data_IF_216473734080
#
_entry.id   IF_216473734080
#
_cell.length_a   1.000
_cell.length_b   1.000
_cell.length_c   1.000
_cell.angle_alpha   90.00
_cell.angle_beta   90.00
_cell.angle_gamma   90.00
#
_symmetry.space_group_name_H-M   'P 1'
#
loop_
_entity.id
_entity.type
_entity.pdbx_description
1 polymer ?
#
# COMPACT_ATOMS: atom_id res chain seq x y z
N UNK A 1 -15.85 -6.22 -12.91
CA UNK A 1 -14.96 -6.31 -12.10
C UNK A 1 -14.86 -7.11 -11.09
N UNK A 2 -13.80 -8.45 -11.04
CA UNK A 2 -14.42 -9.40 -9.66
C UNK A 2 -14.18 -8.79 -8.45
N UNK A 3 -14.60 -8.18 -7.53
CA UNK A 3 -14.61 -7.65 -6.12
C UNK A 3 -13.28 -8.41 -5.39
N UNK A 4 -12.90 -9.34 -5.56
CA UNK A 4 -12.11 -10.52 -5.15
C UNK A 4 -10.49 -9.78 -5.44
N UNK A 5 -10.58 -9.52 -6.70
CA UNK A 5 -9.57 -9.42 -7.48
C UNK A 5 -9.06 -7.89 -7.53
N UNK A 6 -10.19 -6.86 -7.00
CA UNK A 6 -9.88 -5.87 -6.65
C UNK A 6 -9.02 -5.37 -5.10
N UNK A 7 -9.47 -5.89 -4.48
CA UNK A 7 -9.12 -6.30 -3.04
C UNK A 7 -7.39 -6.27 -2.43
N UNK A 8 -7.17 -7.60 -3.44
CA UNK A 8 -5.69 -8.08 -2.91
C UNK A 8 -4.95 -7.11 -4.11
N UNK A 9 -5.34 -6.31 -5.06
CA UNK A 9 -4.93 -5.19 -5.97
C UNK A 9 -4.13 -4.10 -4.67
N UNK A 10 -5.65 -3.61 -4.05
CA UNK A 10 -5.60 -2.44 -3.48
C UNK A 10 -5.08 -2.89 -2.23
N UNK A 11 -4.24 -4.21 -1.73
CA UNK A 11 -3.19 -4.39 -0.31
C UNK A 11 -2.32 -4.62 -1.05
N UNK A 12 -1.53 -5.19 -2.10
CA UNK A 12 -0.60 -5.05 -2.81
C UNK A 12 -0.20 -3.72 -3.19
N UNK A 13 -0.96 -2.72 -3.58
CA UNK A 13 -0.42 -1.34 -3.73
C UNK A 13 0.02 -0.56 -2.41
N UNK A 14 -0.60 -1.00 -1.40
CA UNK A 14 -0.74 -0.58 0.05
C UNK A 14 0.30 -1.19 0.58
N UNK A 15 0.87 -1.90 0.28
CA UNK A 15 2.21 -2.75 0.55
C UNK A 15 3.66 -2.16 -0.21
N UNK A 16 3.08 -1.82 -1.57
CA UNK A 16 4.31 -1.40 -1.97
C UNK A 16 4.62 0.48 -1.44
N UNK A 17 3.24 1.04 -1.06
CA UNK A 17 3.34 2.78 -0.36
C UNK A 17 4.38 1.93 0.65
N UNK A 18 4.18 1.40 1.92
CA UNK A 18 4.73 1.14 3.02
C UNK A 18 6.31 0.45 2.69
N UNK A 19 6.51 -0.12 1.50
CA UNK A 19 8.07 -0.33 1.15
C UNK A 19 8.96 0.68 0.67
N UNK A 20 8.01 1.44 -0.33
CA UNK A 20 8.37 3.07 -0.61
C UNK A 20 9.06 4.06 0.25
N UNK A 21 8.08 3.93 1.55
CA UNK A 21 8.32 4.60 3.04
C UNK A 21 9.50 4.52 3.62
N UNK A 22 9.69 3.01 3.73
CA UNK A 22 10.63 2.29 4.91
C UNK A 22 11.78 2.81 3.86
N UNK A 23 12.33 2.05 2.51
CA UNK A 23 13.95 2.08 1.86
C UNK A 23 13.74 3.45 1.56
N UNK A 24 13.22 4.72 1.43
CA UNK A 24 13.25 5.53 0.81
C UNK A 24 13.51 7.09 1.61
N UNK A 25 12.61 6.82 3.02
CA UNK A 25 12.57 7.85 3.66
C UNK A 25 12.50 7.07 5.64
N UNK A 26 12.42 6.09 5.74
CA UNK A 26 13.37 5.43 7.10
C UNK A 26 14.50 5.21 6.77
N UNK A 27 15.48 4.71 5.30
CA UNK A 27 16.15 4.51 4.71
C UNK A 27 16.70 2.71 5.68
N UNK A 28 15.57 2.22 5.92
CA UNK A 28 15.43 0.74 6.26
C UNK A 28 15.26 0.15 4.81
N UNK A 29 16.32 -0.47 4.57
CA UNK A 29 16.37 -1.78 3.77
C UNK A 29 15.74 -3.20 3.85
N UNK A 30 15.11 -3.02 5.50
CA UNK A 30 14.81 -4.54 5.12
C UNK A 30 13.58 -4.44 4.99
N UNK A 31 13.16 -5.92 4.17
CA UNK A 31 11.54 -6.16 3.17
C UNK A 31 11.13 -7.45 3.88
N UNK A 32 11.93 -8.15 4.62
CA UNK A 32 11.66 -9.36 5.28
C UNK A 32 9.93 -9.41 5.47
N UNK A 33 9.57 -8.69 6.11
CA UNK A 33 7.91 -8.44 6.96
C UNK A 33 7.17 -8.12 6.08
N UNK A 34 7.24 -6.63 4.48
CA UNK A 34 6.83 -7.22 3.65
C UNK A 34 6.41 -8.18 2.46
N UNK A 35 7.36 -8.83 2.37
CA UNK A 35 7.80 -10.23 1.24
C UNK A 35 7.04 -11.54 2.27
N UNK A 36 6.84 -11.45 3.74
CA UNK A 36 5.66 -12.63 4.10
C UNK A 36 4.52 -12.00 4.63
N UNK A 37 4.32 -10.82 4.52
CA UNK A 37 3.02 -10.44 4.20
C UNK A 37 2.05 -11.00 2.79
N UNK A 38 3.27 -10.62 1.93
CA UNK A 38 2.75 -11.02 0.40
C UNK A 38 2.32 -12.62 0.43
N UNK A 39 4.02 -13.07 0.71
CA UNK A 39 3.77 -14.69 0.38
C UNK A 39 1.95 -15.14 1.27
N UNK A 40 2.27 -14.53 2.19
CA UNK A 40 1.04 -15.20 3.30
C UNK A 40 -0.60 -14.86 2.64
N UNK A 41 -0.54 -13.75 1.50
CA UNK A 41 -1.71 -13.07 0.88
C UNK A 41 -1.80 -14.03 -0.55
N UNK A 42 -1.08 -14.68 -0.99
CA UNK A 42 -1.00 -15.42 -2.34
C UNK A 42 -1.07 -17.29 -1.69
N UNK A 43 -0.59 -17.25 -0.87
CA UNK A 43 -1.24 -19.15 -0.51
C UNK A 43 -2.56 -18.80 -0.11
N UNK A 44 -2.94 -17.95 0.90
CA UNK A 44 -4.69 -18.16 1.20
C UNK A 44 -5.60 -17.43 0.09
N UNK A 45 -5.40 -16.90 -0.99
CA UNK A 45 -5.97 -16.63 -2.05
C UNK A 45 -6.78 -17.97 -2.47
N UNK A 46 -6.14 -19.24 -1.98
CA UNK A 46 -6.29 -20.70 -2.82
C UNK A 46 -7.58 -21.32 -1.42
N UNK A 47 -7.27 -20.88 -0.16
CA UNK A 47 -8.17 -21.45 0.55
C UNK A 47 -9.50 -20.43 1.33
N UNK A 48 -11.04 -20.69 0.75
CA UNK A 48 -12.51 -19.92 1.13
C UNK A 48 -12.39 -19.79 2.59
N UNK A 49 -12.16 -21.24 3.61
CA UNK A 49 -12.39 -20.61 4.87
C UNK A 49 -12.09 -19.83 5.70
N UNK A 50 -12.49 -19.23 6.61
CA UNK A 50 -12.10 -18.06 7.58
C UNK A 50 -11.24 -17.01 6.87
N UNK A 51 -11.95 -16.55 5.66
CA UNK A 51 -11.55 -15.19 4.93
C UNK A 51 -11.04 -13.96 5.73
N UNK A 52 -12.63 -13.62 6.74
CA UNK A 52 -12.83 -12.55 7.35
C UNK A 52 -11.36 -12.32 8.48
N UNK A 53 -11.57 -13.56 9.21
CA UNK A 53 -10.54 -13.62 9.86
C UNK A 53 -8.64 -13.22 9.45
N UNK A 54 -8.53 -13.63 8.23
CA UNK A 54 -7.48 -13.35 7.58
C UNK A 54 -7.32 -12.25 7.38
N UNK A 55 -8.49 -11.41 6.84
CA UNK A 55 -8.35 -10.14 5.81
C UNK A 55 -7.83 -9.06 7.60
N UNK A 56 -8.31 -9.36 9.07
CA UNK A 56 -8.43 -8.88 10.11
C UNK A 56 -6.79 -9.22 10.89
N UNK A 57 -6.25 -10.32 10.47
CA UNK A 57 -4.94 -10.24 10.68
C UNK A 57 -4.06 -9.50 9.86
N UNK A 58 -4.28 -9.63 8.66
CA UNK A 58 -3.41 -8.93 7.43
C UNK A 58 -3.74 -7.13 8.14
N UNK A 59 -4.63 -6.57 8.44
CA UNK A 59 -4.37 -4.93 8.35
C UNK A 59 -4.39 -5.17 9.60
N UNK A 60 -4.55 -6.02 10.73
CA UNK A 60 -3.50 -5.72 11.98
C UNK A 60 -2.19 -5.74 11.84
N UNK A 61 -1.07 -6.76 11.18
CA UNK A 61 0.17 -6.52 10.93
C UNK A 61 0.33 -5.45 10.11
N UNK A 62 -0.09 -5.06 9.23
CA UNK A 62 -0.17 -3.64 8.34
C UNK A 62 -0.11 -2.44 9.32
N UNK A 63 -0.88 -2.58 10.66
CA UNK A 63 -0.76 -1.42 11.63
C UNK A 63 0.56 -1.86 12.43
N UNK A 64 1.07 -2.88 12.72
CA UNK A 64 2.21 -3.07 13.57
C UNK A 64 3.34 -2.75 12.67
N UNK A 65 3.56 -3.08 11.70
CA UNK A 65 4.34 -2.51 10.81
C UNK A 65 4.52 -0.80 10.47
N UNK A 66 3.68 -0.65 10.35
CA UNK A 66 3.19 1.14 10.54
C UNK A 66 3.65 1.43 11.65
N UNK A 67 3.01 0.93 12.45
CA UNK A 67 3.53 1.83 14.00
C UNK A 67 6.06 1.47 14.33
N UNK A 68 5.55 0.28 14.38
CA UNK A 68 7.36 0.06 13.95
C UNK A 68 8.23 0.68 13.69
N UNK A 69 8.05 1.22 12.43
CA UNK A 69 8.69 1.64 11.48
C UNK A 69 8.15 3.68 10.95
N UNK A 70 7.27 3.71 12.19
CA UNK A 70 6.69 5.25 12.40
C UNK A 70 6.49 6.13 10.79
N UNK A 71 5.97 4.85 9.64
CA UNK A 71 5.69 5.21 8.71
C UNK A 71 4.22 6.21 8.70
N UNK A 72 3.08 6.70 9.41
CA UNK A 72 2.71 6.87 9.77
C UNK A 72 2.48 8.70 9.70
N UNK A 73 4.16 9.43 10.64
CA UNK A 73 4.90 10.48 10.95
C UNK A 73 4.99 10.70 9.36
N UNK A 74 5.66 9.84 8.84
CA UNK A 74 6.41 10.21 6.95
C UNK A 74 5.41 10.36 6.28
N UNK A 75 4.23 9.39 6.66
CA UNK A 75 3.41 9.80 5.50
C UNK A 75 2.21 11.08 6.00
N UNK A 76 2.10 11.26 7.15
CA UNK A 76 1.64 12.78 7.21
C UNK A 76 2.44 13.94 7.03
N UNK A 77 3.87 14.02 7.59
CA UNK A 77 4.47 14.76 6.87
C UNK A 77 4.77 15.15 5.65
N UNK A 78 4.78 14.04 4.42
CA UNK A 78 4.70 13.88 2.95
C UNK A 78 3.43 14.80 2.61
N UNK A 79 2.05 14.58 3.55
CA UNK A 79 0.75 14.87 3.06
C UNK A 79 0.70 16.75 3.18
N UNK A 80 1.38 17.21 4.66
CA UNK A 80 1.24 18.18 4.84
C UNK A 80 2.04 19.40 3.83
N UNK A 81 3.36 18.85 3.85
CA UNK A 81 4.11 19.58 2.81
C UNK A 81 3.17 19.78 1.20
N UNK A 82 2.89 18.94 0.87
CA UNK A 82 2.03 18.83 0.03
C UNK A 82 0.87 19.97 -0.25
N UNK A 83 0.04 20.01 0.64
CA UNK A 83 -0.63 20.49 1.08
C UNK A 83 -0.85 21.83 1.41
N UNK A 84 0.77 22.42 1.84
CA UNK A 84 1.20 24.32 1.82
C UNK A 84 1.36 24.84 0.62
N UNK A 85 2.22 23.61 -0.27
CA UNK A 85 2.80 24.05 -1.15
C UNK A 85 2.79 24.09 -2.98
N UNK A 86 1.47 23.23 -2.82
CA UNK A 86 0.99 22.47 -4.03
C UNK A 86 2.04 21.77 -5.33
N UNK A 87 3.63 22.08 -4.92
CA UNK A 87 4.42 21.49 -5.33
C UNK A 87 5.32 21.31 -4.86
N UNK A 88 5.43 20.43 -4.05
CA UNK A 88 6.26 19.63 -2.70
C UNK A 88 7.62 18.81 -3.65
N UNK A 89 8.79 18.87 -3.63
CA UNK A 89 9.72 17.78 -4.06
C UNK A 89 9.51 16.44 -3.35
N UNK A 90 9.10 16.37 -2.58
CA UNK A 90 9.22 15.61 -1.75
C UNK A 90 7.72 14.19 -1.47
N UNK A 91 6.86 15.38 -2.43
CA UNK A 91 5.52 14.31 -2.87
C UNK A 91 6.06 13.70 -4.20
N UNK A 92 6.69 14.16 -5.00
CA UNK A 92 7.18 14.01 -6.44
C UNK A 92 8.60 12.88 -6.39
N UNK A 93 9.05 13.10 -5.55
CA UNK A 93 10.12 11.97 -5.10
C UNK A 93 9.32 10.81 -4.50
N UNK A 94 8.52 10.88 -3.49
CA UNK A 94 7.68 9.43 -3.26
C UNK A 94 6.76 9.14 -4.46
N UNK A 95 6.60 9.87 -4.99
CA UNK A 95 5.00 9.39 -6.65
C UNK A 95 6.35 8.34 -7.34
N UNK A 96 7.61 9.43 -7.75
CA UNK A 96 8.68 8.81 -8.51
C UNK A 96 9.01 7.48 -8.03
N UNK A 97 9.54 7.49 -6.45
CA UNK A 97 9.87 5.96 -6.11
C UNK A 97 8.70 5.04 -5.82
N UNK A 98 7.17 5.26 -5.82
CA UNK A 98 6.04 4.04 -5.81
C UNK A 98 6.08 3.79 -7.13
N UNK A 99 6.20 5.11 -7.61
CA UNK A 99 6.14 4.57 -9.76
C UNK A 99 6.92 3.17 -10.01
N UNK A 100 8.21 4.05 -9.37
CA UNK A 100 9.18 2.54 -10.00
C UNK A 100 9.18 1.40 -9.40
N UNK A 101 9.14 1.57 -8.46
CA UNK A 101 8.73 0.49 -7.52
C UNK A 101 7.45 -0.17 -8.29
N UNK A 102 6.60 0.07 -8.39
CA UNK A 102 4.94 -0.83 -8.78
C UNK A 102 5.72 -1.14 -10.37
N UNK A 103 6.36 -0.33 -11.13
CA UNK A 103 6.40 -0.83 -12.46
C UNK A 103 7.50 -1.93 -12.43
N UNK A 104 8.56 -1.89 -12.08
CA UNK A 104 9.31 -2.96 -11.53
C UNK A 104 8.61 -4.91 -11.01
N UNK A 105 7.73 -3.80 -10.21
CA UNK A 105 6.51 -5.45 -10.00
C UNK A 105 5.87 -5.84 -11.24
N UNK A 106 5.34 -4.65 -12.18
CA UNK A 106 4.37 -4.73 -13.29
C UNK A 106 5.06 -5.85 -14.24
N UNK A 107 6.44 -5.74 -14.35
CA UNK A 107 6.83 -7.23 -15.38
C UNK A 107 6.57 -8.06 -14.35
N UNK A 108 6.73 -8.19 -13.33
CA UNK A 108 6.04 -9.66 -12.28
C UNK A 108 4.49 -9.88 -12.65
N UNK A 109 3.72 -8.80 -12.45
CA UNK A 109 2.29 -9.04 -12.97
C UNK A 109 1.91 -8.87 -14.80
N UNK A 110 2.93 -8.81 -15.84
CA UNK A 110 3.35 -8.73 -17.68
C UNK A 110 2.89 -10.50 -17.72
N UNK A 111 3.29 -11.00 -16.63
CA UNK A 111 3.50 -12.81 -16.69
C UNK A 111 1.56 -13.50 -16.35
N UNK A 112 1.45 -12.79 -15.55
CA UNK A 112 0.10 -12.70 -14.65
C UNK A 112 -0.80 -11.75 -15.85
N UNK A 113 -1.57 -12.74 -16.74
CA UNK A 113 -2.35 -12.14 -17.70
C UNK A 113 -3.55 -10.94 -17.07
N UNK A 114 -3.68 -10.26 -15.76
CA UNK A 114 -4.47 -9.71 -14.85
C UNK A 114 -4.73 -8.09 -15.25
N UNK A 115 -2.99 -7.88 -15.18
CA UNK A 115 -2.64 -6.20 -15.39
C UNK A 115 -2.70 -5.85 -16.77
N UNK A 116 -2.62 -5.93 -17.77
CA UNK A 116 -2.86 -5.78 -19.38
C UNK A 116 -4.59 -5.14 -19.77
N UNK A 117 -4.93 -4.64 -19.08
CA UNK A 117 -6.09 -3.23 -19.49
C UNK A 117 -5.80 -2.32 -19.46
N UNK A 118 -5.81 -1.78 -21.04
CA UNK A 118 -5.66 -0.41 -21.59
C UNK A 118 -5.97 0.58 -20.54
N UNK A 119 -6.04 1.18 -19.47
CA UNK A 119 -6.94 2.22 -18.56
C UNK A 119 -5.20 2.72 -17.96
N UNK A 120 -5.50 3.99 -18.81
CA UNK A 120 -4.52 5.17 -17.37
C UNK A 120 -4.80 4.88 -15.89
N UNK A 121 -4.07 4.20 -15.25
CA UNK A 121 -3.72 4.02 -13.99
C UNK A 121 -3.40 4.93 -13.55
N UNK A 122 -4.26 6.28 -13.05
CA UNK A 122 -3.35 7.55 -11.87
C UNK A 122 -3.12 6.69 -10.53
N UNK A 123 -1.80 6.15 -10.91
CA UNK A 123 -0.50 5.76 -10.20
C UNK A 123 -0.40 6.89 -8.89
N UNK A 124 -0.40 8.45 -9.61
CA UNK A 124 -0.47 9.41 -8.97
C UNK A 124 -1.59 9.47 -7.47
N UNK A 125 -2.57 9.12 -8.03
CA UNK A 125 -3.88 9.80 -6.91
C UNK A 125 -3.81 8.15 -6.30
N UNK A 126 -3.37 6.88 -6.70
CA UNK A 126 -3.42 5.68 -6.12
C UNK A 126 -2.51 6.11 -4.95
N UNK A 127 -1.15 6.50 -5.06
CA UNK A 127 0.24 6.84 -4.39
C UNK A 127 -0.33 7.85 -3.31
N UNK A 128 -1.34 8.43 -3.71
CA UNK A 128 -1.58 10.00 -2.74
C UNK A 128 -2.71 9.21 -1.83
N UNK A 129 -3.72 8.27 -2.34
CA UNK A 129 -4.70 7.77 -1.49
C UNK A 129 -4.03 6.93 -0.65
N UNK A 130 -3.08 6.35 -0.43
CA UNK A 130 -2.09 5.28 -0.01
C UNK A 130 -1.42 5.90 1.19
N UNK A 131 -0.96 7.06 1.16
CA UNK A 131 -0.38 8.21 1.82
C UNK A 131 -1.10 8.49 2.86
N UNK A 132 -2.30 8.85 2.88
CA UNK A 132 -3.54 9.26 3.34
C UNK A 132 -4.35 8.26 4.43
N UNK A 133 -4.04 7.11 3.87
CA UNK A 133 -4.51 5.53 4.81
C UNK A 133 -3.26 5.39 5.77
N UNK A 134 -2.16 5.03 5.27
CA UNK A 134 -1.20 4.85 6.13
C UNK A 134 -1.01 6.39 7.52
N UNK A 135 -1.45 7.53 7.05
CA UNK A 135 -1.33 8.48 7.79
C UNK A 135 -2.35 8.66 9.17
N UNK A 136 -3.78 8.23 8.28
CA UNK A 136 -4.68 7.80 9.41
C UNK A 136 -4.50 6.28 10.10
N UNK A 137 -3.95 5.21 10.08
CA UNK A 137 -3.89 4.10 10.36
C UNK A 137 -3.75 3.77 12.29
N UNK A 138 -3.15 4.47 12.35
CA UNK A 138 -2.64 4.43 14.14
C UNK A 138 -3.93 5.11 14.71
N UNK A 139 -5.13 5.87 14.53
CA UNK A 139 -5.91 6.57 14.97
C UNK A 139 -6.87 5.50 14.62
N UNK A 140 -7.91 5.56 16.37
CA UNK A 140 -8.91 4.64 16.45
C UNK A 140 -9.68 4.46 15.32
N UNK A 141 -10.23 5.20 14.35
CA UNK A 141 -10.80 5.07 13.25
C UNK A 141 -10.32 4.96 12.05
N UNK A 142 -8.69 4.94 11.72
CA UNK A 142 -7.88 4.15 11.29
C UNK A 142 -8.08 3.03 10.41
N UNK A 143 -8.61 2.23 11.34
CA UNK A 143 -9.06 0.36 10.90
C UNK A 143 -10.37 0.44 10.29
N UNK A 144 -11.02 1.43 10.26
CA UNK A 144 -12.53 1.37 9.40
C UNK A 144 -12.35 2.10 8.31
N UNK A 145 -11.70 2.90 8.19
CA UNK A 145 -11.02 4.09 6.83
C UNK A 145 -10.53 3.07 5.85
N UNK A 146 -9.30 1.60 6.54
CA UNK A 146 -8.34 1.20 5.50
C UNK A 146 -9.69 -0.06 5.22
N UNK A 147 -10.50 -0.48 6.03
CA UNK A 147 -11.90 -0.92 5.74
C UNK A 147 -12.59 -1.05 4.57
N UNK A 148 -12.67 0.08 4.79
CA UNK A 148 -13.59 0.84 3.58
C UNK A 148 -12.98 0.91 2.46
N UNK A 149 -11.58 1.82 2.43
CA UNK A 149 -10.97 1.55 1.12
C UNK A 149 -10.73 0.41 0.25
N UNK A 150 -10.77 -0.99 1.36
CA UNK A 150 -10.38 -2.45 0.61
C UNK A 150 -11.81 -2.33 0.12
N UNK A 151 -12.83 -2.37 0.14
CA UNK A 151 -14.01 -3.12 0.25
C UNK A 151 -14.94 -2.07 -1.20
N UNK A 152 -14.72 -0.58 -1.27
CA UNK A 152 -15.34 0.46 -2.10
C UNK A 152 -14.25 0.41 -3.22
#
# INVERSE_FOLDING_TARGET
MNKKKNYFKKIDLLLISLETLNIYFTQNKNIAEFRAIRYNLKKNQLNKNNQLIKIIKYIYTIKLVIEKYLLHEIANEILKNYAISNKCNTINKYNKKFYNRYFTKASYYSKYKLLHNKYNIDTNNIAIINLYIISKLIKQKGIYILIKYLLN
#
